data_IF_789485193397
#
_entry.id   IF_789485193397
#
_cell.length_a   1.000
_cell.length_b   1.000
_cell.length_c   1.000
_cell.angle_alpha   90.00
_cell.angle_beta   90.00
_cell.angle_gamma   90.00
#
_symmetry.space_group_name_H-M   'P 1'
#
loop_
_entity.id
_entity.type
_entity.pdbx_description
1 polymer ?
#
# COMPACT_ATOMS: atom_id res chain seq x y z
N UNK A 1 14.38 17.11 -29.09
CA UNK A 1 14.05 16.98 -27.74
C UNK A 1 15.35 15.57 -27.28
N UNK A 2 15.86 16.26 -26.91
CA UNK A 2 17.35 14.83 -25.75
C UNK A 2 16.53 13.52 -25.24
N UNK A 3 16.20 12.82 -25.66
CA UNK A 3 15.44 11.63 -24.27
C UNK A 3 16.54 11.49 -23.29
N UNK A 4 16.73 12.17 -21.89
CA UNK A 4 17.65 11.29 -20.94
C UNK A 4 17.61 9.95 -21.29
N UNK A 5 18.60 9.28 -21.07
CA UNK A 5 18.91 7.84 -20.95
C UNK A 5 18.17 7.50 -20.01
N UNK A 6 17.20 6.25 -20.03
CA UNK A 6 16.26 5.56 -19.42
C UNK A 6 17.48 5.10 -18.13
N UNK A 7 17.18 5.58 -17.41
CA UNK A 7 17.74 5.52 -15.75
C UNK A 7 17.26 3.35 -15.17
N UNK A 8 18.26 2.82 -15.62
CA UNK A 8 18.18 1.68 -15.42
C UNK A 8 17.44 1.23 -13.56
N UNK A 9 16.66 0.80 -13.21
CA UNK A 9 16.37 0.63 -12.06
C UNK A 9 17.39 -0.20 -11.39
N UNK A 10 17.99 0.12 -9.79
CA UNK A 10 18.77 -1.37 -9.07
C UNK A 10 18.37 -1.94 -8.17
N UNK A 11 17.53 -3.27 -8.89
CA UNK A 11 17.04 -4.06 -8.14
C UNK A 11 17.73 -4.34 -6.46
N UNK A 12 18.90 -4.28 -6.58
CA UNK A 12 19.78 -4.94 -5.17
C UNK A 12 19.27 -3.95 -4.07
N UNK A 13 18.84 -2.50 -4.09
CA UNK A 13 18.42 -1.70 -3.22
C UNK A 13 16.89 -2.03 -2.54
N UNK A 14 16.92 -2.96 -1.54
CA UNK A 14 15.25 -3.27 -1.16
C UNK A 14 14.46 -1.84 -1.18
N UNK A 15 15.07 -0.67 -1.03
CA UNK A 15 14.34 0.93 -0.83
C UNK A 15 13.52 1.12 -2.16
N UNK A 16 13.71 -0.08 -3.05
CA UNK A 16 13.15 0.51 -4.53
C UNK A 16 11.97 0.77 -4.73
N UNK A 17 10.77 -0.75 -4.26
CA UNK A 17 9.95 -0.47 -4.53
C UNK A 17 9.06 0.82 -3.51
N UNK A 18 8.44 1.19 -4.45
CA UNK A 18 7.43 2.80 -4.31
C UNK A 18 6.50 1.90 -3.32
N UNK A 19 6.20 2.47 -2.37
CA UNK A 19 5.30 2.59 -1.05
C UNK A 19 4.07 1.93 -1.86
N UNK A 20 3.18 2.44 -2.66
CA UNK A 20 2.22 1.78 -3.53
C UNK A 20 1.98 0.86 -4.34
N UNK A 21 2.89 0.08 -4.42
CA UNK A 21 3.59 -1.23 -4.71
C UNK A 21 3.81 -2.15 -4.25
N UNK A 22 4.45 -1.95 -2.80
CA UNK A 22 4.92 -2.86 -1.89
C UNK A 22 4.14 -3.78 -0.85
N UNK A 23 2.85 -3.49 -1.06
CA UNK A 23 1.62 -4.43 -0.38
C UNK A 23 1.19 -5.61 -1.50
N UNK A 24 0.84 -5.57 -2.21
CA UNK A 24 0.52 -6.33 -3.69
C UNK A 24 1.94 -7.52 -4.05
N UNK A 25 3.30 -6.55 -3.86
CA UNK A 25 4.89 -7.03 -3.92
C UNK A 25 4.87 -8.21 -3.02
N UNK A 26 4.85 -8.10 -1.64
CA UNK A 26 5.15 -8.71 -0.77
C UNK A 26 3.90 -10.08 -0.83
N UNK A 27 3.18 -10.02 -0.84
CA UNK A 27 1.94 -11.07 -0.97
C UNK A 27 2.40 -11.90 -2.56
N UNK A 28 2.65 -11.34 -3.60
CA UNK A 28 3.02 -11.96 -4.44
C UNK A 28 4.44 -12.87 -4.81
N UNK A 29 5.21 -12.17 -4.22
CA UNK A 29 6.23 -13.42 -3.48
C UNK A 29 6.32 -14.49 -2.88
N UNK A 30 4.98 -14.21 -1.67
CA UNK A 30 4.82 -14.69 -0.90
C UNK A 30 3.94 -15.88 -1.42
N UNK A 31 2.66 -15.87 -2.08
CA UNK A 31 2.73 -16.78 -3.37
C UNK A 31 3.35 -17.85 -4.28
N UNK A 32 4.64 -16.90 -4.45
CA UNK A 32 5.73 -17.76 -5.67
C UNK A 32 6.18 -18.51 -4.64
N UNK A 33 6.59 -18.44 -3.20
CA UNK A 33 6.94 -19.35 -2.35
C UNK A 33 6.47 -20.44 -1.84
N UNK A 34 4.83 -20.24 -1.88
CA UNK A 34 4.45 -20.89 -1.91
C UNK A 34 3.88 -22.26 -2.72
N UNK A 35 4.79 -22.12 -3.89
CA UNK A 35 4.00 -22.85 -5.29
C UNK A 35 3.05 -22.62 -6.04
N UNK A 36 2.35 -21.64 -5.53
CA UNK A 36 1.27 -20.90 -6.17
C UNK A 36 1.13 -20.26 -7.13
N UNK A 37 0.53 -20.38 -8.35
CA UNK A 37 0.15 -19.72 -9.76
C UNK A 37 -0.47 -17.95 -9.58
N UNK A 38 0.65 -16.95 -10.39
CA UNK A 38 -0.15 -15.57 -9.79
C UNK A 38 -0.18 -15.16 -11.41
N UNK A 39 -1.22 -14.86 -10.94
CA UNK A 39 -1.79 -13.47 -12.54
C UNK A 39 -1.78 -12.08 -11.60
N UNK A 40 -1.34 -11.27 -13.03
CA UNK A 40 -0.81 -9.94 -12.18
C UNK A 40 -1.34 -8.51 -13.48
N UNK A 41 -2.21 -7.94 -12.81
CA UNK A 41 -2.83 -6.73 -13.93
C UNK A 41 -2.50 -5.38 -13.56
N UNK A 42 -2.74 -4.50 -14.51
CA UNK A 42 -2.46 -3.12 -14.20
C UNK A 42 -2.96 -2.47 -12.83
N UNK A 43 -2.25 -1.90 -11.79
CA UNK A 43 -3.52 -1.37 -10.89
C UNK A 43 -3.07 -2.39 -9.79
N UNK A 44 -2.21 -3.36 -9.55
CA UNK A 44 -2.00 -4.24 -8.71
C UNK A 44 -3.02 -5.23 -8.31
N UNK A 45 -4.10 -5.71 -9.68
CA UNK A 45 -4.55 -6.38 -9.18
C UNK A 45 -4.19 -8.11 -9.79
N UNK A 46 -4.02 -8.49 -8.03
CA UNK A 46 -3.48 -9.74 -8.44
C UNK A 46 -4.88 -11.06 -8.12
N UNK A 47 -4.44 -12.27 -8.82
CA UNK A 47 -5.40 -13.43 -8.87
C UNK A 47 -3.99 -14.48 -8.42
N UNK A 48 -4.42 -15.71 -7.48
CA UNK A 48 -3.04 -16.04 -6.96
C UNK A 48 -3.98 -18.01 -7.16
N UNK A 49 -3.63 -18.79 -7.77
CA UNK A 49 -4.37 -20.30 -7.68
C UNK A 49 -3.45 -21.12 -7.66
N UNK A 50 -4.03 -22.24 -6.60
CA UNK A 50 -3.06 -23.89 -6.98
C UNK A 50 -2.73 -24.35 -8.15
N UNK A 51 -1.83 -24.93 -8.18
CA UNK A 51 -1.42 -25.17 -9.24
C UNK A 51 -2.16 -26.13 -9.98
N UNK A 52 -3.08 -27.10 -9.13
CA UNK A 52 -4.03 -27.53 -9.90
C UNK A 52 -5.59 -26.82 -10.35
N UNK A 53 -5.74 -25.72 -10.18
CA UNK A 53 -6.38 -24.55 -10.36
C UNK A 53 -7.66 -24.80 -9.75
N UNK A 54 -8.03 -25.89 -8.79
CA UNK A 54 -9.58 -26.16 -8.08
C UNK A 54 -9.08 -24.50 -7.22
N UNK A 55 -8.70 -23.39 -6.46
CA UNK A 55 -8.95 -22.70 -5.53
C UNK A 55 -7.85 -21.54 -6.17
N UNK A 56 -8.73 -20.31 -5.80
CA UNK A 56 -7.88 -19.29 -6.11
C UNK A 56 -8.34 -18.31 -4.81
N UNK A 57 -7.60 -17.22 -4.80
CA UNK A 57 -7.42 -15.74 -4.04
C UNK A 57 -7.31 -15.24 -4.80
N UNK A 58 -7.51 -13.40 -4.59
CA UNK A 58 -7.74 -12.19 -5.07
C UNK A 58 -7.18 -11.37 -3.90
N UNK A 59 -6.57 -10.06 -5.15
CA UNK A 59 -5.99 -9.31 -3.97
C UNK A 59 -5.63 -8.03 -4.70
N UNK A 60 -6.44 -6.85 -4.10
CA UNK A 60 -5.99 -5.59 -4.55
C UNK A 60 -5.64 -4.67 -4.16
N UNK A 61 -4.27 -4.19 -4.37
CA UNK A 61 -3.24 -3.47 -3.55
C UNK A 61 -2.91 -4.35 -2.44
N UNK A 62 -2.56 -5.55 -2.52
CA UNK A 62 -2.61 -6.11 -1.10
C UNK A 62 -3.68 -6.51 -0.33
N UNK A 63 -4.80 -5.93 -0.57
CA UNK A 63 -6.19 -5.73 -0.08
C UNK A 63 -6.55 -7.19 -0.24
N UNK A 64 -7.27 -8.24 0.83
CA UNK A 64 -7.87 -10.04 0.70
C UNK A 64 -9.31 -9.51 -0.23
N UNK A 65 -9.67 -10.57 -0.79
CA UNK A 65 -10.97 -10.64 -1.34
C UNK A 65 -11.80 -10.65 -0.03
N UNK A 66 -11.55 -11.01 0.97
CA UNK A 66 -12.25 -11.16 2.51
C UNK A 66 -12.71 -10.20 3.21
N UNK A 67 -11.93 -8.99 3.10
CA UNK A 67 -12.09 -6.99 2.90
C UNK A 67 -13.42 -6.82 1.94
N UNK A 68 -14.43 -6.61 2.53
CA UNK A 68 -15.71 -6.34 1.65
C UNK A 68 -15.31 -4.84 0.80
N UNK A 69 -16.45 -4.87 -0.23
CA UNK A 69 -15.66 -3.35 -0.99
C UNK A 69 -16.43 -2.13 -0.32
N UNK A 70 -17.76 -2.97 0.95
CA UNK A 70 -17.87 -1.87 1.56
C UNK A 70 -16.97 -1.50 2.90
N UNK A 71 -16.70 -2.58 3.50
CA UNK A 71 -15.17 -1.78 4.07
C UNK A 71 -14.20 -1.46 3.94
N UNK A 72 -13.77 -1.67 2.75
CA UNK A 72 -12.52 -0.73 2.09
C UNK A 72 -13.46 0.82 2.07
N UNK A 73 -15.01 0.99 1.63
CA UNK A 73 -15.18 1.93 1.36
C UNK A 73 -15.35 2.80 2.72
N UNK A 74 -15.72 2.69 3.67
CA UNK A 74 -15.78 2.98 5.08
C UNK A 74 -14.40 3.16 5.66
N UNK A 75 -13.58 2.23 5.45
CA UNK A 75 -11.98 2.91 5.44
C UNK A 75 -11.78 4.12 5.22
N UNK A 76 -11.76 3.88 3.24
CA UNK A 76 -11.02 5.32 2.88
C UNK A 76 -12.15 6.85 2.93
N UNK A 77 -13.07 6.60 3.78
CA UNK A 77 -14.22 8.01 3.83
C UNK A 77 -13.44 7.81 5.40
N UNK A 78 -12.73 8.74 6.03
CA UNK A 78 -12.41 9.11 7.38
C UNK A 78 -13.49 9.36 7.98
N UNK A 79 -14.76 10.51 7.48
CA UNK A 79 -15.74 10.28 8.80
C UNK A 79 -16.40 9.26 8.70
N UNK A 80 -16.42 8.22 7.84
CA UNK A 80 -17.56 7.16 7.99
C UNK A 80 -16.69 6.26 9.36
N UNK A 81 -15.26 6.07 8.68
CA UNK A 81 -14.21 5.21 9.57
C UNK A 81 -14.21 6.28 11.07
N UNK A 82 -14.21 7.44 11.59
CA UNK A 82 -14.25 7.94 12.58
C UNK A 82 -15.60 7.70 13.41
N UNK A 83 -16.80 7.24 12.61
CA UNK A 83 -17.90 7.16 13.58
C UNK A 83 -17.93 6.14 13.94
N UNK A 84 -17.46 4.85 13.06
CA UNK A 84 -17.40 3.39 13.18
C UNK A 84 -16.26 3.29 14.46
N UNK A 85 -14.98 4.24 14.49
CA UNK A 85 -14.33 4.11 16.02
C UNK A 85 -14.83 4.47 17.27
N UNK A 86 -15.37 5.75 17.06
CA UNK A 86 -16.14 6.39 18.08
C UNK A 86 -17.12 5.25 18.58
N UNK A 87 -18.08 4.92 17.57
CA UNK A 87 -19.39 3.57 17.96
C UNK A 87 -18.32 2.78 18.92
N UNK A 88 -17.09 1.97 18.58
CA UNK A 88 -16.89 1.09 19.21
C UNK A 88 -16.00 1.36 20.27
N UNK A 89 -15.86 2.57 20.77
CA UNK A 89 -15.37 3.46 22.08
C UNK A 89 -14.05 3.00 21.48
N UNK A 90 -13.00 3.45 20.69
CA UNK A 90 -11.81 3.20 20.14
C UNK A 90 -11.59 4.56 20.37
N UNK A 91 -10.24 5.12 21.22
CA UNK A 91 -10.09 6.84 21.13
C UNK A 91 -9.64 7.20 20.27
N UNK A 92 -10.11 8.20 19.56
CA UNK A 92 -9.73 9.11 18.40
C UNK A 92 -9.58 10.54 18.64
N UNK A 93 -8.62 11.34 18.77
CA UNK A 93 -8.03 12.73 18.49
C UNK A 93 -9.62 13.43 18.28
N UNK A 94 -9.83 14.64 19.27
CA UNK A 94 -10.99 15.45 18.88
C UNK A 94 -10.90 16.13 17.80
N UNK A 95 -11.99 15.78 16.41
CA UNK A 95 -11.77 16.38 15.34
C UNK A 95 -13.60 16.43 14.87
N UNK A 96 -13.57 17.13 13.52
CA UNK A 96 -15.01 17.44 12.91
C UNK A 96 -14.24 17.83 11.36
N UNK A 97 -15.09 17.37 10.47
CA UNK A 97 -15.06 17.48 8.76
C UNK A 97 -15.88 18.67 8.30
N UNK A 98 -15.76 19.32 7.57
CA UNK A 98 -15.59 20.68 7.03
C UNK A 98 -15.79 20.66 5.51
N UNK A 99 -16.79 21.56 4.52
CA UNK A 99 -16.64 21.61 3.26
C UNK A 99 -15.62 22.99 3.06
N UNK A 100 -14.71 22.42 1.95
CA UNK A 100 -13.86 23.90 1.11
C UNK A 100 -15.12 25.27 1.17
N UNK A 101 -16.35 24.96 0.03
CA UNK A 101 -16.90 26.23 -0.52
C UNK A 101 -17.44 26.85 0.73
N UNK A 102 -18.32 26.23 2.43
CA UNK A 102 -19.18 27.28 3.09
C UNK A 102 -18.79 26.89 4.63
N UNK A 103 -17.90 25.69 4.54
CA UNK A 103 -17.08 25.35 6.28
C UNK A 103 -15.96 25.95 6.28
N UNK A 104 -15.37 27.28 5.53
CA UNK A 104 -14.20 27.92 6.13
C UNK A 104 -14.30 28.61 8.03
N UNK A 105 -15.40 29.42 7.31
CA UNK A 105 -15.43 30.34 8.77
C UNK A 105 -15.55 29.20 9.96
N UNK A 106 -16.72 28.50 9.89
CA UNK A 106 -16.83 26.79 10.82
C UNK A 106 -15.65 26.17 11.24
N UNK A 107 -14.48 25.93 10.25
CA UNK A 107 -13.68 25.11 10.42
C UNK A 107 -12.47 26.17 11.28
N UNK A 108 -11.98 27.14 10.90
CA UNK A 108 -11.25 28.17 11.29
C UNK A 108 -11.84 28.30 13.11
N UNK A 109 -13.23 28.57 13.72
CA UNK A 109 -13.71 28.78 14.71
C UNK A 109 -13.27 27.23 15.64
N UNK A 110 -14.03 26.46 14.44
CA UNK A 110 -12.99 24.70 15.26
C UNK A 110 -11.79 25.02 15.54
N UNK A 111 -10.91 24.76 14.95
CA UNK A 111 -9.74 24.80 15.04
C UNK A 111 -8.67 25.80 16.31
N UNK A 112 -9.20 27.12 16.24
CA UNK A 112 -9.11 27.57 17.72
C UNK A 112 -9.40 27.30 18.61
N UNK A 113 -11.11 26.51 18.58
CA UNK A 113 -11.84 26.15 19.90
C UNK A 113 -10.94 25.10 20.43
N UNK A 114 -10.23 23.88 20.09
CA UNK A 114 -9.73 22.54 20.12
C UNK A 114 -8.11 23.18 20.27
N UNK A 115 -7.68 24.33 19.56
CA UNK A 115 -6.47 25.05 19.95
C UNK A 115 -5.58 23.93 18.86
N UNK A 116 -4.03 25.33 18.74
CA UNK A 116 -3.07 24.58 17.85
C UNK A 116 -2.08 24.15 18.84
N UNK A 117 -1.18 23.03 18.07
CA UNK A 117 -1.46 22.76 16.73
C UNK A 117 -2.41 21.70 16.76
N UNK A 118 -3.18 21.60 15.30
CA UNK A 118 -4.09 20.90 14.44
C UNK A 118 -2.88 19.90 13.23
N UNK A 119 -3.84 19.03 13.15
CA UNK A 119 -3.85 18.10 11.53
C UNK A 119 -4.55 18.37 10.77
N UNK A 120 -4.43 18.83 9.60
CA UNK A 120 -5.83 18.93 8.28
C UNK A 120 -5.43 17.54 7.56
N UNK A 121 -6.41 17.29 7.17
CA UNK A 121 -6.27 15.79 5.59
C UNK A 121 -7.66 15.87 5.11
N UNK A 122 -7.44 15.59 3.86
CA UNK A 122 -8.52 15.42 3.08
C UNK A 122 -9.30 13.89 3.59
N UNK A 123 -11.01 14.68 3.64
CA UNK A 123 -11.87 13.61 4.10
C UNK A 123 -11.80 12.49 3.82
N UNK A 124 -11.53 12.15 2.36
CA UNK A 124 -11.65 10.79 1.49
C UNK A 124 -10.66 10.80 0.91
N UNK A 125 -9.73 9.69 0.90
CA UNK A 125 -8.16 9.57 -0.12
C UNK A 125 -7.74 8.31 0.34
N UNK A 126 -6.44 8.13 -0.06
CA UNK A 126 -5.48 7.26 0.46
C UNK A 126 -4.57 7.45 1.77
N UNK A 127 -5.01 6.30 2.50
CA UNK A 127 -4.45 7.09 3.64
C UNK A 127 -2.83 7.42 3.78
N UNK A 128 -2.65 8.57 4.91
CA UNK A 128 -1.64 8.98 5.24
C UNK A 128 -0.62 9.27 3.89
N UNK A 129 -1.53 9.77 2.75
CA UNK A 129 -0.11 9.92 1.75
C UNK A 129 -0.52 12.04 1.96
N UNK A 130 -1.61 12.48 2.16
CA UNK A 130 -2.17 14.17 2.39
C UNK A 130 -2.16 14.57 3.47
N UNK A 131 -2.10 14.46 4.41
CA UNK A 131 -2.18 15.22 5.99
C UNK A 131 -0.95 16.07 6.12
N UNK A 132 -1.41 17.01 7.14
CA UNK A 132 -0.79 18.58 7.20
C UNK A 132 -0.47 18.38 8.79
N UNK A 133 0.56 18.26 9.16
CA UNK A 133 0.93 17.97 10.04
C UNK A 133 1.21 19.21 10.93
N UNK A 134 1.61 19.82 11.80
CA UNK A 134 2.21 20.74 12.63
C UNK A 134 1.59 22.31 12.38
N UNK A 135 0.16 22.21 11.91
CA UNK A 135 -0.56 23.99 11.38
C UNK A 135 -1.02 24.01 12.74
N UNK A 136 -0.16 25.70 12.52
CA UNK A 136 0.28 26.19 13.86
C UNK A 136 -0.73 27.45 14.20
N UNK A 137 -1.07 27.50 13.11
CA UNK A 137 -1.56 28.85 13.12
C UNK A 137 -2.29 29.07 12.15
N UNK A 138 -3.32 30.02 11.91
CA UNK A 138 -4.60 30.49 10.63
C UNK A 138 -4.17 30.27 9.43
N UNK A 139 -2.90 31.50 9.04
CA UNK A 139 -2.46 31.72 7.74
C UNK A 139 -1.69 29.77 7.32
N UNK A 140 -1.35 29.14 8.28
CA UNK A 140 -1.00 28.10 7.91
C UNK A 140 -1.92 27.00 7.45
N UNK A 141 -3.25 27.20 8.39
CA UNK A 141 -4.05 26.33 7.83
C UNK A 141 -4.82 27.15 6.43
N UNK A 142 -5.20 27.82 6.33
CA UNK A 142 -5.23 28.79 4.94
C UNK A 142 -4.15 28.18 3.37
N UNK A 143 -3.35 27.83 4.19
CA UNK A 143 -1.93 27.09 3.17
C UNK A 143 -2.44 25.72 2.89
N UNK A 144 -2.81 24.79 4.07
CA UNK A 144 -3.45 23.07 3.77
C UNK A 144 -4.45 23.53 3.34
N UNK A 145 -5.52 24.23 3.20
CA UNK A 145 -7.00 24.36 2.45
C UNK A 145 -6.34 24.80 1.21
N UNK A 146 -5.57 25.79 0.72
CA UNK A 146 -5.56 25.93 -0.81
C UNK A 146 -4.38 24.61 -1.62
N UNK A 147 -3.70 24.39 -0.58
CA UNK A 147 -3.41 22.82 -1.28
C UNK A 147 -4.85 21.88 -1.69
N UNK A 148 -5.65 21.88 -0.72
CA UNK A 148 -6.50 20.93 -1.11
C UNK A 148 -7.80 21.17 -1.46
N UNK A 149 -7.37 22.62 -2.53
CA UNK A 149 -8.47 23.08 -3.33
C UNK A 149 -7.83 22.62 -4.87
N UNK A 150 -6.76 22.14 -5.00
CA UNK A 150 -6.42 21.48 -6.21
C UNK A 150 -7.21 20.62 -5.88
N UNK A 151 -7.67 20.28 -7.67
CA UNK A 151 -8.25 18.85 -7.91
C UNK A 151 -6.96 17.65 -7.34
N UNK A 152 -7.43 16.36 -6.77
CA UNK A 152 -6.26 15.52 -6.81
C UNK A 152 -5.47 15.50 -7.53
N UNK A 153 -6.30 14.84 -9.12
CA UNK A 153 -5.35 14.57 -10.30
C UNK A 153 -4.35 15.87 -10.81
N UNK A 154 -4.20 16.79 -9.82
CA UNK A 154 -2.94 17.96 -10.16
C UNK A 154 -1.94 18.04 -9.09
N UNK A 155 -2.33 17.14 -8.37
CA UNK A 155 -1.11 17.36 -6.93
C UNK A 155 -0.14 16.30 -6.77
N UNK A 156 1.41 16.64 -6.96
CA UNK A 156 2.41 16.45 -7.27
C UNK A 156 2.46 14.67 -6.37
N UNK A 157 1.76 14.67 -4.95
CA UNK A 157 1.47 13.29 -4.24
C UNK A 157 0.37 12.20 -4.06
N UNK A 158 -0.07 12.71 -5.19
CA UNK A 158 -1.51 12.29 -5.14
C UNK A 158 -1.12 10.76 -5.86
N UNK A 159 -1.51 9.58 -5.18
CA UNK A 159 -1.80 8.24 -5.78
C UNK A 159 -3.43 7.72 -5.42
N UNK A 160 -3.26 6.93 -6.78
CA UNK A 160 -4.65 6.14 -7.29
C UNK A 160 -4.65 5.31 -6.84
N UNK A 161 -5.55 4.82 -6.07
CA UNK A 161 -5.55 2.91 -5.72
C UNK A 161 -6.82 2.47 -6.48
N UNK A 162 -6.78 1.32 -7.63
CA UNK A 162 -7.44 0.97 -8.67
C UNK A 162 -8.88 1.11 -8.29
N UNK A 163 -9.34 1.02 -6.88
CA UNK A 163 -10.53 1.18 -6.55
C UNK A 163 -11.03 2.30 -5.75
N UNK A 164 -10.03 3.40 -5.78
CA UNK A 164 -10.44 4.47 -4.84
C UNK A 164 -11.67 4.78 -5.65
N UNK A 165 -12.59 5.52 -4.51
CA UNK A 165 -13.98 5.87 -5.40
C UNK A 165 -13.99 7.21 -5.50
N UNK A 166 -13.78 7.52 -7.09
CA UNK A 166 -13.24 8.35 -7.51
C UNK A 166 -14.97 9.66 -7.22
N UNK A 167 -14.36 10.68 -6.57
CA UNK A 167 -15.50 11.61 -6.76
C UNK A 167 -16.30 11.45 -7.99
N UNK A 168 -17.18 11.36 -8.27
CA UNK A 168 -17.82 11.43 -9.15
C UNK A 168 -18.84 13.19 -9.61
N UNK A 169 -18.02 13.40 -9.17
CA UNK A 169 -18.13 15.12 -9.51
C UNK A 169 -17.22 16.36 -10.35
N UNK A 170 -17.26 16.74 -11.37
CA UNK A 170 -16.41 17.52 -12.05
C UNK A 170 -15.95 18.83 -11.43
N UNK A 171 -14.42 18.72 -11.57
CA UNK A 171 -13.88 20.07 -10.89
C UNK A 171 -14.24 21.65 -11.52
N UNK A 172 -14.60 22.08 -10.70
CA UNK A 172 -14.84 23.48 -10.95
C UNK A 172 -13.80 24.71 -11.65
N UNK A 173 -13.97 25.90 -11.57
CA UNK A 173 -13.11 26.98 -12.34
C UNK A 173 -13.11 27.84 -11.30
N UNK A 174 -12.26 28.64 -10.27
CA UNK A 174 -12.23 29.61 -9.93
C UNK A 174 -10.99 30.50 -10.21
N UNK A 175 -11.13 31.93 -11.05
CA UNK A 175 -10.03 32.51 -11.36
C UNK A 175 -9.01 32.06 -12.48
N UNK A 176 -9.46 31.00 -12.97
CA UNK A 176 -8.98 30.65 -14.07
C UNK A 176 -8.00 29.73 -13.41
N UNK A 177 -7.99 29.05 -12.51
CA UNK A 177 -7.79 27.72 -11.80
C UNK A 177 -8.75 26.61 -11.90
N UNK A 178 -8.38 25.55 -11.98
CA UNK A 178 -9.11 24.19 -11.90
C UNK A 178 -9.20 23.88 -10.55
N UNK A 179 -10.59 23.72 -9.75
CA UNK A 179 -10.89 23.47 -8.27
C UNK A 179 -11.68 22.23 -8.08
N UNK A 180 -11.09 21.67 -6.98
CA UNK A 180 -12.55 20.81 -6.38
C UNK A 180 -13.72 21.37 -6.08
N UNK A 181 -14.57 20.63 -5.98
CA UNK A 181 -15.84 20.76 -6.15
C UNK A 181 -16.31 21.57 -4.75
N UNK A 182 -17.05 22.37 -4.52
CA UNK A 182 -17.60 22.95 -3.28
C UNK A 182 -17.81 22.24 -2.20
N UNK A 183 -18.39 21.11 -2.44
CA UNK A 183 -18.43 20.17 -1.54
C UNK A 183 -17.50 19.18 -1.24
N UNK A 184 -16.20 19.46 -1.71
CA UNK A 184 -15.20 18.70 -1.20
C UNK A 184 -14.57 18.85 0.44
N UNK A 185 -14.74 17.71 1.03
CA UNK A 185 -14.78 17.93 2.03
C UNK A 185 -13.06 17.77 3.17
N UNK A 186 -13.25 18.21 3.85
CA UNK A 186 -11.29 18.09 5.06
C UNK A 186 -11.54 17.65 6.31
N UNK A 187 -10.86 17.07 7.07
CA UNK A 187 -11.02 16.86 8.37
C UNK A 187 -10.03 17.58 9.04
N UNK A 188 -9.81 18.42 10.27
CA UNK A 188 -9.47 19.05 11.47
C UNK A 188 -9.70 18.11 12.20
N UNK A 189 -8.34 17.53 13.23
CA UNK A 189 -8.14 16.89 14.33
C UNK A 189 -7.19 17.54 15.44
N UNK A 190 -7.24 17.57 16.39
CA UNK A 190 -6.40 18.17 17.37
C UNK A 190 -4.80 17.14 16.88
N UNK A 191 -3.84 17.76 17.00
CA UNK A 191 -2.82 17.27 17.34
C UNK A 191 -2.37 16.59 18.89
N UNK A 192 -2.08 15.10 18.70
CA UNK A 192 -1.56 14.55 19.61
C UNK A 192 -0.30 14.12 19.68
N UNK A 193 0.39 13.83 20.88
CA UNK A 193 1.93 13.95 21.21
C UNK A 193 1.92 12.83 21.71
N UNK A 194 3.28 11.94 20.77
CA UNK A 194 3.51 10.80 21.40
C UNK A 194 4.19 9.95 20.70
N UNK A 195 4.50 8.32 21.15
CA UNK A 195 5.03 7.79 19.99
C UNK A 195 4.23 7.07 19.25
N UNK A 196 4.88 7.52 17.71
CA UNK A 196 3.84 6.55 16.45
C UNK A 196 4.03 5.21 16.17
N UNK A 197 3.45 5.03 16.22
CA UNK A 197 3.28 3.03 16.47
C UNK A 197 2.43 2.85 15.14
N UNK A 198 3.06 2.04 13.81
CA UNK A 198 1.85 1.25 12.44
C UNK A 198 1.93 0.02 13.20
N UNK A 199 0.76 -0.61 13.16
CA UNK A 199 0.43 -1.75 14.17
C UNK A 199 -0.07 -2.86 12.32
N UNK A 200 0.41 -3.21 12.36
CA UNK A 200 -0.20 -4.49 10.82
C UNK A 200 -1.19 -5.46 11.74
N UNK A 201 -2.74 -5.23 11.12
CA UNK A 201 -3.29 -6.09 12.08
C UNK A 201 -3.83 -7.40 10.64
N UNK A 202 -4.25 -8.41 10.89
CA UNK A 202 -4.66 -9.36 10.10
C UNK A 202 -5.41 -10.72 10.65
N UNK A 203 -7.15 -10.91 10.02
CA UNK A 203 -7.73 -11.42 11.01
C UNK A 203 -7.53 -11.05 12.22
N UNK A 204 -7.72 -9.94 12.71
CA UNK A 204 -8.15 -9.61 13.71
C UNK A 204 -7.22 -9.59 15.10
N UNK A 205 -5.74 -9.76 14.44
CA UNK A 205 -5.06 -9.98 15.21
C UNK A 205 -4.06 -8.96 14.93
N UNK A 206 -2.79 -8.50 15.96
CA UNK A 206 -1.88 -7.88 15.41
C UNK A 206 -0.82 -8.39 15.03
N UNK A 207 -0.22 -8.56 13.96
CA UNK A 207 0.99 -9.67 13.41
C UNK A 207 2.38 -8.28 13.45
N UNK A 208 2.56 -7.47 13.40
CA UNK A 208 3.16 -6.30 13.36
C UNK A 208 3.50 -5.19 14.04
N UNK A 209 4.45 -4.48 14.79
CA UNK A 209 4.29 -3.32 15.29
C UNK A 209 5.65 -3.01 14.75
N UNK A 210 5.93 -1.25 14.23
CA UNK A 210 6.75 0.13 13.69
C UNK A 210 6.75 1.01 14.61
N UNK A 211 7.60 1.34 15.78
CA UNK A 211 7.77 2.63 15.92
C UNK A 211 8.40 3.68 14.87
N UNK A 212 7.35 4.90 14.52
CA UNK A 212 8.12 5.65 13.82
C UNK A 212 8.72 6.90 14.65
N UNK A 213 9.86 7.51 13.78
CA UNK A 213 10.74 8.29 13.94
C UNK A 213 9.34 9.68 14.41
N UNK A 214 8.89 9.65 12.90
CA UNK A 214 7.93 10.57 12.98
C UNK A 214 6.18 10.10 12.02
N UNK A 215 5.56 11.34 12.08
CA UNK A 215 4.14 10.48 11.52
C UNK A 215 4.26 10.33 10.04
N UNK A 216 3.94 9.22 9.58
CA UNK A 216 3.91 8.55 8.20
C UNK A 216 4.09 9.28 7.23
N UNK A 217 3.09 10.62 6.92
CA UNK A 217 3.43 11.64 6.20
C UNK A 217 4.09 12.79 6.15
N UNK A 218 5.17 12.99 7.30
CA UNK A 218 6.32 13.28 7.27
C UNK A 218 7.37 12.95 7.04
N UNK A 219 7.57 11.71 7.07
CA UNK A 219 8.51 10.57 6.79
C UNK A 219 9.26 10.93 5.39
N UNK A 220 10.61 11.24 6.17
CA UNK A 220 11.91 11.11 4.24
C UNK A 220 12.03 9.70 3.95
N UNK A 221 12.40 9.18 3.17
CA UNK A 221 12.58 8.10 2.01
C UNK A 221 13.93 7.49 3.47
N UNK A 222 15.24 8.29 3.98
CA UNK A 222 15.60 7.70 4.29
C UNK A 222 15.70 7.54 6.07
N UNK A 223 14.34 7.76 6.64
CA UNK A 223 14.07 7.63 7.84
C UNK A 223 13.49 6.11 8.16
N UNK A 224 14.19 5.48 8.91
CA UNK A 224 13.64 4.02 9.22
C UNK A 224 13.08 4.01 10.59
N UNK A 225 11.67 2.65 10.66
CA UNK A 225 11.50 2.21 11.82
C UNK A 225 12.29 1.90 12.77
N UNK A 226 11.41 1.47 13.90
CA UNK A 226 11.82 0.66 14.76
C UNK A 226 11.21 -0.14 14.76
N UNK A 227 11.52 -1.56 14.46
CA UNK A 227 10.34 -3.16 15.05
C UNK A 227 10.23 -2.74 16.57
N UNK A 228 8.96 -2.62 17.42
CA UNK A 228 9.06 -2.65 18.64
C UNK A 228 7.47 -3.53 19.29
N UNK A 229 7.21 -5.02 17.89
CA UNK A 229 6.20 -5.72 18.21
C UNK A 229 6.63 -6.53 19.62
N UNK A 230 7.58 -7.35 19.91
CA UNK A 230 8.07 -7.92 21.11
C UNK A 230 7.83 -7.16 22.78
N UNK A 231 7.74 -5.55 22.84
CA UNK A 231 8.02 -4.69 23.46
C UNK A 231 6.68 -4.20 23.45
N UNK A 232 6.11 -4.13 22.51
CA UNK A 232 4.76 -3.43 22.19
C UNK A 232 3.72 -4.08 23.73
N UNK A 233 2.85 -3.26 24.14
CA UNK A 233 2.34 -3.65 25.57
C UNK A 233 0.91 -4.72 24.77
N UNK A 234 -0.10 -5.40 25.59
CA UNK A 234 -1.00 -6.67 24.74
C UNK A 234 -2.25 -5.94 24.77
N UNK A 235 -2.16 -4.41 25.56
CA UNK A 235 -3.62 -3.50 25.39
C UNK A 235 -3.38 -2.60 24.11
N UNK A 236 -2.37 -2.32 24.14
CA UNK A 236 -1.69 -1.43 22.37
C UNK A 236 -2.20 -2.41 21.29
N UNK A 237 -1.86 -3.75 21.29
CA UNK A 237 -2.03 -4.66 20.32
C UNK A 237 -3.80 -4.83 20.05
N UNK A 238 -4.02 -5.02 21.32
CA UNK A 238 -6.20 -5.12 21.20
C UNK A 238 -6.76 -4.29 20.96
N UNK A 239 -5.97 -2.80 21.28
CA UNK A 239 -6.65 -2.06 20.68
C UNK A 239 -6.55 -1.77 19.16
N UNK A 240 -5.48 -1.73 18.66
CA UNK A 240 -5.81 -1.98 16.84
C UNK A 240 -6.35 -3.09 16.32
N UNK A 241 -6.48 -4.48 17.26
CA UNK A 241 -7.64 -5.27 16.90
C UNK A 241 -8.76 -4.80 16.55
N UNK A 242 -9.38 -3.83 17.32
CA UNK A 242 -10.77 -3.03 18.17
C UNK A 242 -10.82 -2.28 17.09
N UNK A 243 -10.10 -1.46 16.75
CA UNK A 243 -9.81 -0.35 15.63
C UNK A 243 -10.40 -0.76 14.36
N UNK A 244 -9.92 -2.44 14.27
CA UNK A 244 -10.00 -2.66 12.84
C UNK A 244 -11.41 -3.48 12.47
N UNK A 245 -11.75 -4.57 14.15
CA UNK A 245 -13.14 -5.36 14.02
C UNK A 245 -14.40 -3.78 13.66
N UNK A 246 -14.34 -2.79 14.21
CA UNK A 246 -15.31 -1.30 14.58
C UNK A 246 -15.12 -1.19 12.96
N UNK A 247 -14.47 -1.75 11.67
CA UNK A 247 -15.37 -1.25 10.75
C UNK A 247 -15.54 -3.06 9.64
N UNK A 248 -16.78 -3.26 10.06
CA UNK A 248 -17.78 -4.53 9.51
C UNK A 248 -17.22 -5.32 8.33
N UNK A 249 -16.60 -6.18 7.95
CA UNK A 249 -15.80 -6.80 7.15
C UNK A 249 -14.26 -6.21 6.58
N UNK A 250 -13.61 -5.48 7.42
CA UNK A 250 -12.06 -5.16 7.12
C UNK A 250 -11.68 -6.41 7.83
N UNK A 251 -10.76 -7.25 6.60
CA UNK A 251 -9.75 -8.17 7.43
C UNK A 251 -8.39 -7.93 7.92
N UNK A 252 -7.97 -7.10 6.89
CA UNK A 252 -6.70 -6.69 6.73
C UNK A 252 -6.69 -5.13 7.07
N UNK A 253 -5.53 -4.59 7.86
CA UNK A 253 -5.33 -3.22 7.63
C UNK A 253 -4.42 -2.66 8.59
N UNK A 254 -3.71 -1.98 8.52
CA UNK A 254 -3.08 -0.59 9.52
C UNK A 254 -3.77 -0.04 10.34
N UNK A 255 -3.24 0.03 11.95
CA UNK A 255 -3.45 1.16 12.73
C UNK A 255 -2.07 1.69 13.28
N UNK A 256 -2.27 3.06 13.11
CA UNK A 256 -1.23 4.09 13.58
C UNK A 256 -1.93 4.90 14.70
N UNK A 257 -1.03 4.57 15.93
CA UNK A 257 -1.52 4.45 17.04
C UNK A 257 -0.43 5.73 17.29
N UNK A 258 -0.66 6.87 18.17
CA UNK A 258 -0.13 7.41 19.09
C UNK A 258 -0.35 7.27 21.00
N UNK A 259 1.23 6.77 21.76
CA UNK A 259 0.60 6.83 22.80
C UNK A 259 2.19 7.61 23.93
N UNK A 260 2.21 7.62 24.74
CA UNK A 260 3.11 8.45 25.59
C UNK A 260 4.30 7.05 25.94
N UNK A 261 4.15 5.70 26.03
CA UNK A 261 4.96 4.58 26.52
C UNK A 261 4.29 3.09 25.95
N UNK A 262 4.65 2.88 24.71
CA UNK A 262 4.53 1.65 24.05
C UNK A 262 4.13 0.34 24.94
N UNK A 263 4.95 0.52 26.24
CA UNK A 263 5.24 -0.79 26.79
C UNK A 263 4.43 -0.66 27.98
N UNK A 264 3.34 0.39 27.72
CA UNK A 264 2.46 0.77 29.26
C UNK A 264 0.94 -0.14 28.78
N UNK A 265 0.10 -0.37 29.72
CA UNK A 265 -1.46 -0.04 29.46
C UNK A 265 -1.88 1.02 28.66
N UNK A 266 -2.50 0.82 27.96
CA UNK A 266 -3.20 1.90 27.22
C UNK A 266 -4.36 2.61 28.27
N UNK A 267 -4.75 1.67 29.28
CA UNK A 267 -5.71 2.71 30.09
C UNK A 267 -5.13 4.06 31.49
N UNK A 268 -4.07 3.26 31.32
CA UNK A 268 -2.74 4.08 32.05
C UNK A 268 -1.91 5.56 31.28
N UNK A 269 -2.51 5.73 30.26
CA UNK A 269 -1.67 7.04 29.77
C UNK A 269 -2.61 6.84 28.17
N UNK A 270 -2.13 8.71 28.18
CA UNK A 270 -3.10 8.83 26.37
C UNK A 270 -2.90 8.00 25.50
N UNK A 271 -3.47 7.33 24.80
CA UNK A 271 -3.67 6.56 23.31
C UNK A 271 -4.27 6.50 22.68
N UNK A 272 -4.07 6.77 21.46
CA UNK A 272 -5.25 7.99 20.33
C UNK A 272 -4.74 6.89 19.15
N UNK A 273 -6.08 6.53 18.75
CA UNK A 273 -5.59 6.07 17.15
C UNK A 273 -6.10 7.50 16.05
N UNK A 274 -4.76 7.62 15.50
CA UNK A 274 -4.64 8.15 14.29
C UNK A 274 -4.91 8.41 12.95
N UNK A 275 -4.82 7.30 12.81
CA UNK A 275 -5.10 6.71 11.47
C UNK A 275 -5.57 5.12 11.28
N UNK A 276 -5.92 4.98 10.52
CA UNK A 276 -6.40 3.22 10.09
C UNK A 276 -6.63 2.99 8.69
N UNK A 277 -5.81 2.19 7.82
CA UNK A 277 -6.21 2.04 6.71
C UNK A 277 -6.73 0.79 6.13
N UNK A 278 -7.16 0.44 5.19
CA UNK A 278 -7.50 -0.76 4.62
C UNK A 278 -6.39 -1.74 4.12
N UNK A 279 -5.51 -0.52 3.45
CA UNK A 279 -4.39 -1.51 2.74
C UNK A 279 -3.28 -2.13 4.16
N UNK A 280 -2.16 -2.94 3.84
CA UNK A 280 -1.54 -3.20 4.99
C UNK A 280 -0.30 -2.45 5.25
N UNK A 281 -0.35 -1.62 4.24
CA UNK A 281 1.00 -0.36 4.78
C UNK A 281 2.29 -1.03 5.13
N UNK A 282 3.02 -2.03 4.28
CA UNK A 282 3.90 -2.71 4.66
C UNK A 282 5.32 -2.08 4.35
N UNK A 283 4.49 -0.75 3.61
CA UNK A 283 6.62 0.04 3.48
C UNK A 283 6.30 0.72 5.18
N UNK A 284 6.38 0.64 6.03
CA UNK A 284 6.70 1.04 7.01
C UNK A 284 7.23 -0.30 8.03
N UNK A 285 7.29 -1.39 7.50
CA UNK A 285 7.91 -2.61 8.19
C UNK A 285 8.85 -2.81 6.97
N UNK A 286 8.99 -2.68 5.64
CA UNK A 286 10.30 -2.33 4.87
C UNK A 286 11.10 -1.44 5.08
N UNK A 287 10.40 -0.27 5.79
CA UNK A 287 11.46 0.51 6.34
C UNK A 287 12.62 0.27 7.76
N UNK A 288 12.11 -0.94 8.19
CA UNK A 288 12.83 -1.67 9.07
C UNK A 288 13.65 -2.75 8.69
N UNK A 289 13.50 -3.38 8.04
CA UNK A 289 13.99 -4.83 7.08
C UNK A 289 12.72 -5.33 6.24
N UNK A 290 13.95 -6.14 4.76
CA UNK A 290 12.82 -6.60 4.12
C UNK A 290 11.99 -8.02 4.63
N UNK A 291 12.56 -8.44 5.50
CA UNK A 291 12.55 -9.72 6.39
C UNK A 291 10.83 -9.39 7.36
N UNK A 292 10.47 -8.66 7.67
CA UNK A 292 9.42 -7.69 8.18
C UNK A 292 8.51 -7.60 7.59
N UNK A 293 8.82 -7.05 6.27
CA UNK A 293 7.31 -6.72 5.25
C UNK A 293 7.04 -8.21 4.53
N UNK A 294 8.30 -9.11 4.45
CA UNK A 294 8.12 -10.29 4.07
C UNK A 294 7.12 -11.11 5.03
N UNK A 295 7.55 -11.12 6.04
CA UNK A 295 6.90 -11.43 6.98
C UNK A 295 5.34 -10.76 7.40
N UNK A 296 4.93 -9.71 6.74
CA UNK A 296 3.49 -9.17 6.73
C UNK A 296 2.88 -9.54 5.69
N UNK A 297 3.36 -9.80 4.31
CA UNK A 297 2.30 -10.39 3.11
C UNK A 297 2.49 -11.70 3.47
N UNK A 298 3.33 -12.77 3.94
CA UNK A 298 3.00 -14.28 3.86
C UNK A 298 1.99 -13.85 5.25
N UNK A 299 1.17 -13.46 6.39
CA UNK A 299 0.91 -13.57 6.90
C UNK A 299 -0.79 -12.94 6.44
N UNK A 300 -0.91 -12.37 5.40
CA UNK A 300 -2.14 -11.58 4.67
C UNK A 300 -2.04 -12.77 4.10
N UNK A 301 -1.42 -13.79 2.68
CA UNK A 301 -1.66 -14.58 1.97
C UNK A 301 -2.37 -15.90 3.13
N UNK A 302 -1.33 -16.47 4.01
CA UNK A 302 -2.01 -17.54 4.92
C UNK A 302 -3.34 -17.35 5.55
N UNK A 303 -3.42 -15.97 6.02
CA UNK A 303 -4.60 -15.89 6.46
C UNK A 303 -6.01 -15.45 5.86
N UNK A 304 -5.52 -15.32 4.23
CA UNK A 304 -6.79 -15.59 3.21
C UNK A 304 -7.03 -17.00 2.73
N UNK A 305 -6.11 -17.53 2.84
CA UNK A 305 -5.83 -18.68 2.80
C UNK A 305 -6.61 -19.66 3.44
N UNK A 306 -6.12 -19.50 5.05
CA UNK A 306 -6.85 -20.28 6.12
C UNK A 306 -8.57 -20.12 6.08
N UNK A 307 -9.11 -18.66 5.69
CA UNK A 307 -10.53 -18.68 5.60
C UNK A 307 -11.00 -19.32 4.20
N UNK A 308 -10.48 -19.52 3.40
CA UNK A 308 -10.81 -20.41 2.23
C UNK A 308 -10.55 -21.83 2.38
N UNK A 309 -9.82 -22.46 3.34
CA UNK A 309 -9.58 -24.24 3.58
C UNK A 309 -8.08 -24.42 2.54
N UNK A 310 -7.88 -23.42 2.32
CA UNK A 310 -6.56 -23.87 1.20
C UNK A 310 -5.35 -24.39 1.88
N UNK A 311 -4.93 -25.44 1.76
CA UNK A 311 -3.46 -25.82 2.56
C UNK A 311 -2.30 -25.16 1.28
N UNK A 312 -1.39 -24.44 2.04
CA UNK A 312 -0.59 -24.37 1.60
C UNK A 312 0.60 -24.57 1.94
N UNK A 313 1.49 -25.37 0.67
CA UNK A 313 2.80 -25.83 0.64
C UNK A 313 3.83 -25.43 1.45
N UNK A 314 4.92 -25.81 1.94
CA UNK A 314 6.09 -25.37 2.82
C UNK A 314 6.50 -24.26 1.95
N UNK A 315 6.80 -23.06 2.27
CA UNK A 315 7.48 -22.21 1.54
C UNK A 315 9.30 -22.30 0.80
N UNK A 316 9.91 -22.23 -0.17
CA UNK A 316 10.58 -22.14 -0.87
C UNK A 316 11.38 -20.60 -1.16
N UNK A 317 12.48 -20.36 -0.71
CA UNK A 317 12.73 -18.93 -1.32
C UNK A 317 13.19 -19.05 -2.52
N UNK A 318 14.11 -20.09 -3.49
CA UNK A 318 14.21 -20.22 -5.09
C UNK A 318 12.90 -21.06 -5.48
N UNK A 319 12.74 -20.41 -6.66
CA UNK A 319 11.11 -20.96 -7.13
C UNK A 319 11.40 -20.82 -8.58
N UNK A 320 11.22 -21.74 -9.66
CA UNK A 320 10.76 -21.69 -10.76
C UNK A 320 9.39 -21.09 -11.23
N UNK A 321 9.20 -20.68 -12.78
CA UNK A 321 7.70 -20.48 -13.28
C UNK A 321 7.91 -20.21 -14.50
N UNK A 322 7.30 -20.70 -15.03
CA UNK A 322 7.03 -20.28 -16.43
C UNK A 322 6.37 -18.99 -16.88
N UNK A 323 6.62 -17.90 -17.45
CA UNK A 323 6.47 -16.76 -17.50
C UNK A 323 5.61 -16.13 -18.82
N UNK A 324 5.31 -15.41 -18.69
CA UNK A 324 4.37 -15.22 -19.43
C UNK A 324 3.91 -13.61 -19.43
N UNK A 325 3.98 -12.23 -20.73
CA UNK A 325 3.91 -11.30 -20.43
C UNK A 325 2.88 -10.95 -21.79
N UNK A 326 1.85 -10.29 -21.48
CA UNK A 326 0.63 -9.74 -22.46
C UNK A 326 1.11 -8.43 -23.16
N UNK A 327 0.07 -7.78 -24.17
CA UNK A 327 0.02 -6.70 -25.06
C UNK A 327 1.49 -5.77 -24.43
N UNK A 328 2.60 -6.08 -24.76
CA UNK A 328 3.68 -5.71 -24.40
C UNK A 328 3.94 -4.27 -25.35
N UNK A 329 3.91 -3.08 -25.51
CA UNK A 329 3.92 -2.46 -26.67
C UNK A 329 5.50 -2.09 -27.38
N UNK A 330 6.51 -2.22 -26.57
CA UNK A 330 7.85 -2.69 -27.39
C UNK A 330 8.49 -4.01 -27.04
N UNK A 331 8.24 -4.84 -27.39
CA UNK A 331 8.46 -6.24 -27.57
C UNK A 331 10.29 -6.28 -27.30
N UNK A 332 11.11 -5.68 -28.34
CA UNK A 332 12.57 -6.11 -28.92
C UNK A 332 12.99 -5.58 -27.51
N UNK A 333 12.41 -4.15 -27.03
CA UNK A 333 13.06 -3.26 -26.07
C UNK A 333 12.69 -3.95 -24.19
N UNK A 334 11.72 -4.70 -24.21
CA UNK A 334 11.01 -4.95 -22.83
C UNK A 334 12.03 -6.27 -22.65
N UNK A 335 12.28 -7.22 -23.99
CA UNK A 335 12.66 -8.63 -23.53
C UNK A 335 14.47 -8.41 -23.34
N UNK A 336 14.71 -7.45 -23.62
CA UNK A 336 16.11 -6.83 -23.52
C UNK A 336 16.01 -6.58 -22.22
N UNK A 337 15.83 -5.62 -22.06
CA UNK A 337 15.93 -4.94 -20.72
C UNK A 337 15.03 -5.98 -19.55
N UNK A 338 14.86 -6.79 -19.69
CA UNK A 338 13.97 -8.27 -18.65
C UNK A 338 15.19 -8.69 -18.44
N UNK A 339 15.90 -9.28 -19.70
CA UNK A 339 16.85 -10.36 -19.59
C UNK A 339 18.09 -9.62 -18.95
N UNK A 340 18.62 -7.99 -18.93
CA UNK A 340 19.38 -7.27 -18.66
C UNK A 340 19.22 -7.37 -16.76
N UNK A 341 17.88 -6.95 -16.47
CA UNK A 341 18.00 -7.30 -14.99
C UNK A 341 17.77 -8.37 -14.46
N UNK A 342 16.81 -9.33 -15.09
CA UNK A 342 17.69 -10.79 -14.63
C UNK A 342 18.69 -11.23 -14.81
N UNK A 343 19.61 -10.99 -14.98
CA UNK A 343 20.98 -11.40 -14.95
C UNK A 343 21.67 -10.41 -13.62
N UNK A 344 21.29 -9.19 -13.64
CA UNK A 344 21.83 -8.61 -12.52
C UNK A 344 21.11 -8.70 -11.19
N UNK A 345 19.86 -9.92 -11.26
CA UNK A 345 19.05 -9.80 -9.98
C UNK A 345 19.93 -11.67 -10.17
N UNK A 346 20.86 -12.09 -10.37
CA UNK A 346 20.92 -14.03 -10.41
C UNK A 346 20.11 -14.68 -10.49
N UNK A 347 18.68 -14.26 -11.23
CA UNK A 347 18.04 -15.03 -12.23
C UNK A 347 18.24 -16.04 -13.24
N UNK A 348 18.00 -17.34 -13.47
CA UNK A 348 18.43 -17.74 -14.68
C UNK A 348 17.50 -18.40 -15.47
N UNK A 349 17.14 -18.70 -16.69
CA UNK A 349 16.30 -19.14 -17.19
C UNK A 349 16.19 -18.62 -18.63
N UNK A 350 14.55 -17.80 -19.36
CA UNK A 350 15.14 -16.96 -21.04
C UNK A 350 13.49 -16.50 -20.69
N UNK A 351 13.72 -15.83 -21.34
CA UNK A 351 12.78 -15.01 -22.23
C UNK A 351 12.82 -14.74 -24.05
N UNK A 352 11.70 -15.19 -24.47
CA UNK A 352 11.43 -15.11 -25.78
C UNK A 352 10.31 -14.68 -26.38
N UNK A 353 9.97 -14.18 -27.64
CA UNK A 353 9.23 -13.07 -28.32
C UNK A 353 8.46 -14.25 -28.99
N UNK A 354 6.97 -14.50 -28.81
CA UNK A 354 6.22 -15.85 -29.29
C UNK A 354 5.00 -15.18 -30.40
N UNK A 355 4.15 -14.09 -29.82
CA UNK A 355 3.46 -13.31 -30.83
C UNK A 355 3.77 -11.59 -30.65
N UNK A 356 4.51 -11.27 -31.75
CA UNK A 356 5.45 -10.32 -31.89
C UNK A 356 3.13 -8.93 -32.35
N UNK A 357 2.66 -9.76 -32.76
CA UNK A 357 1.36 -8.81 -33.08
C UNK A 357 0.26 -8.98 -31.32
N UNK A 358 0.40 -9.70 -30.63
CA UNK A 358 -0.28 -9.85 -29.32
C UNK A 358 0.32 -8.75 -28.73
N UNK A 359 1.90 -8.70 -28.57
CA UNK A 359 2.93 -8.24 -28.01
C UNK A 359 3.19 -9.07 -26.87
N UNK A 360 3.24 -10.50 -27.07
CA UNK A 360 3.46 -11.46 -26.15
C UNK A 360 5.54 -12.15 -26.29
N UNK A 361 5.24 -12.33 -24.80
CA UNK A 361 6.55 -12.95 -24.49
C UNK A 361 6.60 -13.89 -23.51
N UNK A 362 7.32 -15.04 -23.81
CA UNK A 362 7.09 -16.04 -23.00
C UNK A 362 8.43 -16.45 -22.45
N UNK A 363 8.46 -17.48 -21.31
CA UNK A 363 9.38 -17.96 -20.70
C UNK A 363 9.71 -17.96 -19.31
N UNK A 364 10.75 -18.73 -18.78
CA UNK A 364 11.40 -19.39 -17.56
C UNK A 364 11.94 -18.65 -17.10
N UNK A 365 11.68 -18.50 -15.80
CA UNK A 365 12.43 -18.04 -14.70
C UNK A 365 12.59 -18.47 -13.47
N UNK A 366 13.65 -18.67 -13.10
CA UNK A 366 14.14 -19.02 -11.55
C UNK A 366 15.08 -18.54 -10.67
N UNK A 367 15.14 -18.96 -9.62
CA UNK A 367 15.69 -17.61 -8.50
C UNK A 367 15.07 -17.17 -7.61
N UNK A 368 15.24 -16.48 -7.11
CA UNK A 368 14.81 -16.17 -5.18
C UNK A 368 13.27 -15.59 -5.95
N UNK A 369 12.10 -15.79 -5.53
CA UNK A 369 10.51 -15.78 -5.62
C UNK A 369 10.73 -14.15 -5.66
N UNK A 370 10.96 -13.38 -4.51
CA UNK A 370 10.93 -11.86 -4.51
C UNK A 370 11.55 -11.22 -5.75
N UNK A 371 12.32 -11.55 -6.79
CA UNK A 371 13.05 -11.14 -7.41
C UNK A 371 11.97 -11.23 -8.97
N UNK A 372 11.40 -12.42 -8.87
CA UNK A 372 10.91 -12.54 -9.77
C UNK A 372 9.47 -11.93 -9.90
N UNK A 373 8.87 -11.86 -8.53
CA UNK A 373 7.70 -10.95 -8.34
C UNK A 373 8.13 -9.40 -8.28
N UNK A 374 9.03 -8.81 -8.15
CA UNK A 374 9.60 -7.65 -8.54
C UNK A 374 9.74 -7.57 -9.47
N UNK A 375 10.27 -8.18 -10.62
CA UNK A 375 10.53 -7.79 -12.31
C UNK A 375 9.09 -7.76 -12.88
N UNK A 376 7.88 -8.27 -12.32
CA UNK A 376 6.72 -8.73 -12.40
C UNK A 376 5.86 -7.30 -12.52
N UNK A 377 6.02 -7.07 -11.21
CA UNK A 377 5.16 -5.98 -10.36
C UNK A 377 5.92 -4.42 -11.51
N UNK A 378 7.11 -4.44 -11.54
CA UNK A 378 8.06 -3.19 -12.32
C UNK A 378 7.59 -3.34 -13.47
N UNK A 379 7.58 -4.33 -14.17
CA UNK A 379 6.63 -4.69 -15.81
C UNK A 379 5.58 -4.15 -15.77
N UNK A 380 4.55 -4.57 -15.05
CA UNK A 380 2.94 -4.20 -15.05
C UNK A 380 2.88 -3.04 -14.51
N UNK A 381 3.95 -2.34 -13.80
CA UNK A 381 3.15 -0.83 -13.22
C UNK A 381 3.96 0.61 -14.30
N UNK A 382 5.36 -0.16 -15.50
CA UNK A 382 5.22 0.50 -16.02
C UNK A 382 6.83 1.33 -15.58
N UNK A 383 7.40 0.74 -14.35
CA UNK A 383 8.80 1.52 -14.11
C UNK A 383 9.86 0.76 -14.74
N UNK A 384 9.79 -0.47 -15.52
CA UNK A 384 10.72 -1.21 -15.86
C UNK A 384 10.68 -0.64 -16.94
N UNK A 385 12.49 0.52 -16.82
CA UNK A 385 12.83 0.85 -18.05
C UNK A 385 12.14 1.94 -18.81
N UNK A 386 10.33 1.74 -18.26
CA UNK A 386 9.30 2.29 -19.25
C UNK A 386 8.55 1.82 -19.82
N UNK A 387 8.90 0.73 -19.81
CA UNK A 387 8.17 -0.68 -20.17
C UNK A 387 7.08 -1.25 -19.81
N UNK A 388 5.96 -1.58 -20.34
CA UNK A 388 4.50 -1.81 -19.56
C UNK A 388 4.09 -3.43 -20.46
N UNK A 389 3.72 -3.60 -19.25
CA UNK A 389 2.35 -5.22 -19.75
C UNK A 389 1.20 -4.84 -19.44
N UNK A 390 0.15 -5.39 -19.82
CA UNK A 390 -1.15 -5.62 -19.27
C UNK A 390 -1.44 -6.72 -18.63
N UNK A 391 -0.61 -7.48 -18.58
CA UNK A 391 -0.57 -8.78 -18.20
C UNK A 391 0.67 -9.35 -17.27
N UNK A 392 0.93 -10.18 -16.97
CA UNK A 392 2.01 -10.94 -16.31
C UNK A 392 1.16 -12.61 -15.70
N UNK A 393 1.48 -13.51 -16.42
CA UNK A 393 1.68 -14.69 -15.38
C UNK A 393 2.04 -15.42 -15.28
N UNK A 394 2.29 -16.13 -14.43
CA UNK A 394 3.58 -17.18 -13.52
C UNK A 394 2.81 -18.09 -13.14
N UNK A 395 3.68 -19.33 -13.76
CA UNK A 395 2.58 -20.94 -13.80
C UNK A 395 4.24 -21.43 -12.68
N UNK A 396 3.59 -22.09 -11.55
CA UNK A 396 4.82 -22.77 -10.97
C UNK A 396 5.41 -24.09 -11.76
N UNK A 397 6.36 -24.36 -11.41
CA UNK A 397 6.99 -25.33 -12.17
C UNK A 397 8.24 -25.71 -11.24
N UNK A 398 8.58 -27.23 -11.76
CA UNK A 398 10.06 -27.91 -11.30
C UNK A 398 11.06 -27.14 -11.95
N UNK A 399 12.04 -27.07 -10.57
CA UNK A 399 13.34 -26.27 -11.34
C UNK A 399 13.87 -27.50 -12.07
N UNK A 400 15.03 -26.17 -12.74
CA UNK A 400 15.92 -27.15 -13.84
C UNK A 400 17.38 -26.76 -13.75
N UNK A 401 18.14 -27.05 -14.77
CA UNK A 401 19.45 -26.85 -14.80
C UNK A 401 19.45 -25.77 -16.01
N UNK A 402 19.29 -24.90 -15.47
CA UNK A 402 19.42 -23.44 -16.35
C UNK A 402 20.94 -22.66 -15.74
N UNK A 403 21.34 -22.58 -16.91
CA UNK A 403 23.04 -21.11 -16.32
C UNK A 403 22.52 -19.42 -16.74
N UNK A 404 22.67 -19.31 -16.87
CA UNK A 404 22.89 -17.70 -16.79
C UNK A 404 21.28 -17.28 -18.07
N UNK A 405 20.64 -16.27 -17.59
CA UNK A 405 19.62 -15.38 -18.21
C UNK A 405 19.71 -15.37 -19.74
N UNK A 406 18.54 -15.71 -20.49
CA UNK A 406 19.31 -15.73 -22.06
C UNK A 406 17.89 -14.86 -23.03
N UNK A 407 18.19 -13.95 -23.52
CA UNK A 407 16.96 -13.48 -24.65
C UNK A 407 17.18 -14.79 -25.95
N UNK A 408 15.55 -15.79 -26.59
CA UNK A 408 15.64 -16.26 -27.67
C UNK A 408 15.12 -15.73 -28.59
#
# INVERSE_FOLDING_TARGET
>A
MSVEPLQMPDPTASSQLAAPIRDGHEIHQAALRHGLNVVLYPRQVLMVTTPDGEHELSFIHGIPQSSTLAAVTYAQDKRMRRAHLERAGVPVPRGATFSVGRGLNDAKNFAERIGYPIVVKPAMGDNAIETFHNVLDEDQFDRAIDYLRTPPTERDTFVRSAYALTELREPGEEEGRVVVPPGYRFLIEEQVKGEYIRILVVGGEARSAVLLPVPPSSMESSEAGQDVFDELHATARQLAADAIRAVPGLTVGFVDLVVTDHRHPVADQHAWVVELGERPGLSAQASVSGELSQAGGASILRHHAGERSIDLPDPQDDVAVEFHAAAVPDLDGAVTVIAEIARSMELSGYIEITDRVEGIADGVLQGPAQHIAWLAEMLVDGTLAGHSAMLVEERHRERQELDTFTVR
#
